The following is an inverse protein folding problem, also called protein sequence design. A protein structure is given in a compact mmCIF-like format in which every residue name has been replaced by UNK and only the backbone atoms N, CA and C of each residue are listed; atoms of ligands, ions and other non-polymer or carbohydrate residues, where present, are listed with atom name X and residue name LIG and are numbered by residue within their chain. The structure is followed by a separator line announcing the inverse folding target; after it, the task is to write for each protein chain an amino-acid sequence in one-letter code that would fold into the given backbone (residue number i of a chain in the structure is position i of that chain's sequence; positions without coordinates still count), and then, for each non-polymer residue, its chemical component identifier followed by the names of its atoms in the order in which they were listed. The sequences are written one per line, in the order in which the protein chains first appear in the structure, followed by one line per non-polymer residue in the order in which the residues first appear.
data_IF_308651651103
#
_entry.id   IF_308651651103
#
_cell.length_a   1.000
_cell.length_b   1.000
_cell.length_c   1.000
_cell.angle_alpha   90.00
_cell.angle_beta   90.00
_cell.angle_gamma   90.00
#
_symmetry.space_group_name_H-M   'P 1'
#
loop_
_entity.id
_entity.type
_entity.pdbx_description
1 polymer ?
#
# COMPACT_ATOMS: atom_id res chain seq x y z
N UNK A 1 6.41 -12.83 -7.02
CA UNK A 1 5.00 -13.08 -6.78
C UNK A 1 5.19 -14.61 -6.67
N UNK A 2 4.26 -15.00 -6.70
CA UNK A 2 4.01 -17.24 -6.82
C UNK A 2 3.52 -16.84 -8.02
N UNK A 3 4.07 -18.07 -9.20
CA UNK A 3 3.96 -17.79 -10.22
C UNK A 3 2.78 -18.74 -10.59
N UNK A 4 2.06 -19.43 -9.95
CA UNK A 4 1.19 -20.35 -10.49
C UNK A 4 -0.02 -20.07 -9.29
N UNK A 5 -1.17 -20.46 -10.23
CA UNK A 5 -2.57 -21.25 -9.34
C UNK A 5 -2.84 -21.71 -8.18
N UNK A 6 -1.30 -23.07 -8.77
CA UNK A 6 -1.17 -24.20 -7.42
C UNK A 6 -0.56 -23.82 -6.08
N UNK A 7 0.40 -22.85 -6.49
CA UNK A 7 0.90 -22.64 -5.55
C UNK A 7 0.19 -21.56 -4.18
N UNK A 8 -0.78 -20.34 -5.07
CA UNK A 8 -1.25 -20.05 -4.38
C UNK A 8 -2.55 -20.73 -3.36
N UNK A 9 -3.02 -21.56 -4.14
CA UNK A 9 -4.05 -22.44 -3.05
C UNK A 9 -3.27 -23.61 -2.26
N UNK A 10 -1.81 -23.82 -2.20
CA UNK A 10 -0.89 -24.39 -1.38
C UNK A 10 -0.97 -23.39 -0.14
N UNK A 11 -0.53 -22.07 -0.38
CA UNK A 11 -0.49 -20.85 0.63
C UNK A 11 -1.83 -20.62 1.54
N UNK A 12 -3.32 -20.77 0.49
CA UNK A 12 -4.48 -20.00 1.18
C UNK A 12 -4.87 -21.57 2.14
N UNK A 13 -5.09 -20.94 3.28
CA UNK A 13 -5.82 -22.05 4.49
C UNK A 13 -7.00 -20.99 4.78
N UNK A 14 -7.91 -21.65 5.66
CA UNK A 14 -8.63 -21.63 6.37
C UNK A 14 -8.35 -20.32 7.05
N UNK A 15 -8.76 -19.03 7.70
CA UNK A 15 -8.24 -18.18 8.88
C UNK A 15 -8.52 -19.20 10.25
N UNK A 16 -7.62 -18.86 10.81
CA UNK A 16 -7.14 -19.54 12.07
C UNK A 16 -6.72 -20.99 12.21
N UNK A 17 -6.18 -21.50 10.82
CA UNK A 17 -5.60 -22.56 10.45
C UNK A 17 -4.11 -22.62 9.78
N UNK A 18 -3.70 -21.06 9.94
CA UNK A 18 -1.82 -21.07 9.65
C UNK A 18 -1.47 -21.40 10.65
N UNK A 19 -1.50 -21.41 11.84
CA UNK A 19 -0.54 -21.57 12.79
C UNK A 19 0.92 -21.08 12.70
N UNK A 20 0.48 -19.52 12.33
CA UNK A 20 1.72 -18.71 12.61
C UNK A 20 2.40 -18.65 13.67
N UNK A 21 3.95 -18.61 13.47
CA UNK A 21 4.31 -18.44 14.08
C UNK A 21 5.53 -17.08 13.89
N UNK A 22 6.29 -16.97 15.10
CA UNK A 22 7.94 -15.95 14.84
C UNK A 22 7.64 -14.94 13.88
N UNK A 23 6.20 -14.07 13.75
CA UNK A 23 5.83 -13.00 12.51
C UNK A 23 6.53 -11.82 13.18
N UNK A 24 7.32 -11.79 14.33
CA UNK A 24 7.61 -10.25 14.69
C UNK A 24 8.78 -10.47 13.33
N UNK A 25 9.63 -11.57 12.92
CA UNK A 25 10.44 -11.16 11.67
C UNK A 25 9.64 -10.68 10.54
N UNK A 26 8.76 -10.48 10.13
CA UNK A 26 7.67 -10.48 9.11
C UNK A 26 7.66 -8.62 8.77
N UNK A 27 7.80 -8.14 10.01
CA UNK A 27 8.11 -6.42 10.79
C UNK A 27 9.58 -6.32 11.10
N UNK A 28 10.29 -6.59 10.49
CA UNK A 28 12.07 -6.08 10.76
C UNK A 28 12.01 -5.05 11.00
N UNK A 29 11.60 -4.31 9.49
CA UNK A 29 11.76 -2.99 9.11
C UNK A 29 10.66 -1.81 9.99
N UNK A 30 9.63 -2.60 10.49
CA UNK A 30 8.73 -1.40 10.92
C UNK A 30 9.69 -1.24 12.52
N UNK A 31 9.93 -2.72 12.55
CA UNK A 31 10.50 -3.27 14.26
C UNK A 31 12.02 -2.04 14.30
N UNK A 32 13.19 -1.79 13.54
CA UNK A 32 13.57 -0.89 13.57
C UNK A 32 13.43 0.94 13.48
N UNK A 33 12.59 0.91 12.18
CA UNK A 33 12.01 2.36 12.49
C UNK A 33 11.44 2.78 13.84
N UNK A 34 10.11 1.56 14.67
CA UNK A 34 10.04 1.83 15.85
C UNK A 34 11.17 2.36 17.07
N UNK A 35 12.47 1.77 16.76
CA UNK A 35 13.38 1.93 17.93
C UNK A 35 13.95 3.12 17.50
N UNK A 36 14.51 3.10 15.95
CA UNK A 36 15.59 4.31 15.67
C UNK A 36 15.02 5.43 14.94
N UNK A 37 13.79 5.65 14.36
CA UNK A 37 13.04 6.65 13.36
C UNK A 37 13.86 6.38 11.84
N UNK A 38 14.47 5.67 11.90
CA UNK A 38 14.50 5.72 10.53
C UNK A 38 14.75 3.91 10.15
N UNK A 39 14.64 3.68 8.67
CA UNK A 39 14.44 2.31 8.25
C UNK A 39 16.19 1.42 7.72
N UNK A 40 17.17 2.13 7.63
CA UNK A 40 18.11 2.00 7.48
C UNK A 40 19.75 3.06 7.97
N UNK A 41 20.62 2.18 8.50
CA UNK A 41 22.16 3.00 8.88
C UNK A 41 22.97 3.75 7.76
N UNK A 42 22.85 3.11 6.56
CA UNK A 42 23.35 3.13 5.87
C UNK A 42 23.45 4.36 5.31
N UNK A 43 24.56 5.40 4.78
CA UNK A 43 24.29 6.55 4.61
C UNK A 43 23.67 6.82 3.48
N UNK A 44 23.07 7.76 3.14
CA UNK A 44 22.03 8.30 1.96
C UNK A 44 22.87 8.18 0.71
N UNK A 45 22.51 8.20 -0.19
CA UNK A 45 23.01 7.79 -1.86
C UNK A 45 24.32 7.15 -1.84
N UNK A 46 24.40 6.22 -1.17
CA UNK A 46 25.43 5.58 -1.17
C UNK A 46 25.00 3.95 -1.90
N UNK A 47 26.03 3.02 -2.83
CA UNK A 47 25.71 1.89 -2.64
C UNK A 47 24.88 1.19 -2.09
N UNK A 48 25.18 1.22 -1.25
CA UNK A 48 24.55 0.04 -0.23
C UNK A 48 23.06 0.73 0.13
N UNK A 49 23.19 1.96 -0.01
CA UNK A 49 21.68 2.40 0.70
C UNK A 49 21.04 2.54 -0.33
N UNK A 50 20.96 2.49 -1.65
CA UNK A 50 20.26 2.28 -2.99
C UNK A 50 20.13 0.92 -3.01
N UNK A 51 20.88 -0.12 -3.08
CA UNK A 51 20.80 -1.29 -3.02
C UNK A 51 19.81 -1.85 -1.80
N UNK A 52 19.77 -1.16 -0.83
CA UNK A 52 19.27 -2.00 0.46
C UNK A 52 17.34 -1.63 -0.45
N UNK A 53 17.16 -0.29 -0.38
CA UNK A 53 16.12 0.34 -1.27
C UNK A 53 15.10 -0.13 -2.01
N UNK A 54 15.99 -0.94 -3.19
CA UNK A 54 15.56 -2.00 -4.66
C UNK A 54 15.34 -3.12 -3.98
N UNK A 55 16.32 -3.54 -2.94
CA UNK A 55 15.57 -4.69 -2.58
C UNK A 55 14.26 -4.65 -1.71
N UNK A 56 14.39 -3.68 -1.00
CA UNK A 56 13.07 -3.15 -0.35
C UNK A 56 11.55 -3.23 -1.16
N UNK A 57 11.91 -2.54 -2.16
CA UNK A 57 10.81 -2.36 -3.49
C UNK A 57 10.57 -3.52 -4.29
N UNK A 58 11.61 -4.52 -4.27
CA UNK A 58 11.86 -5.82 -4.78
C UNK A 58 10.74 -6.58 -3.95
N UNK A 59 10.63 -6.60 -2.59
CA UNK A 59 9.82 -7.07 -1.68
C UNK A 59 8.04 -6.58 -1.85
N UNK A 60 8.10 -5.31 -1.91
CA UNK A 60 6.92 -4.77 -2.17
C UNK A 60 6.21 -5.16 -3.59
N UNK A 61 7.25 -5.35 -4.31
CA UNK A 61 6.04 -5.34 -5.88
C UNK A 61 6.12 -7.32 -6.04
N UNK A 62 7.10 -8.16 -5.16
CA UNK A 62 7.35 -9.34 -5.70
C UNK A 62 6.39 -10.08 -4.58
N UNK A 63 6.43 -9.60 -3.34
CA UNK A 63 6.55 -10.67 -2.26
C UNK A 63 7.98 -11.27 -1.98
N UNK A 64 7.87 -11.77 -0.58
CA UNK A 64 9.22 -12.23 -0.22
C UNK A 64 9.14 -13.68 0.76
N UNK A 65 10.53 -14.58 0.85
CA UNK A 65 9.88 -15.56 1.51
C UNK A 65 10.51 -15.09 3.43
N UNK A 66 9.76 -15.42 4.53
CA UNK A 66 10.74 -15.36 5.59
C UNK A 66 10.63 -16.94 6.36
N UNK A 67 11.59 -17.24 6.43
CA UNK A 67 11.36 -18.50 7.40
C UNK A 67 10.19 -19.76 6.70
N UNK A 68 9.80 -19.83 5.38
CA UNK A 68 9.16 -21.10 4.41
C UNK A 68 8.19 -20.20 4.62
N UNK A 69 7.78 -19.03 5.27
CA UNK A 69 6.51 -18.37 4.84
C UNK A 69 6.46 -17.50 3.32
N UNK A 70 5.73 -17.39 2.92
CA UNK A 70 5.40 -16.73 1.77
C UNK A 70 4.86 -15.24 2.15
N UNK A 71 4.94 -14.33 2.19
CA UNK A 71 4.80 -12.77 2.66
C UNK A 71 4.07 -12.29 1.01
N UNK A 72 2.82 -12.29 0.75
CA UNK A 72 2.29 -11.11 -0.26
C UNK A 72 3.21 -9.79 -0.18
N UNK A 73 3.44 -9.26 -1.69
CA UNK A 73 4.45 -8.10 -1.53
C UNK A 73 3.07 -6.49 -0.71
N UNK A 74 1.95 -6.65 -0.68
CA UNK A 74 1.07 -5.81 -0.89
C UNK A 74 0.98 -6.33 1.33
N UNK A 75 1.11 -7.13 1.54
CA UNK A 75 1.02 -7.34 3.16
C UNK A 75 2.31 -7.08 3.87
N UNK A 76 3.78 -7.12 2.89
CA UNK A 76 5.25 -6.81 3.19
C UNK A 76 5.34 -5.75 3.79
N UNK A 77 4.35 -4.69 2.74
CA UNK A 77 4.62 -2.90 2.96
C UNK A 77 3.38 -2.72 3.72
N UNK A 78 2.51 -3.49 3.77
CA UNK A 78 1.68 -2.79 4.97
C UNK A 78 2.31 -3.11 6.57
N UNK A 79 3.00 -3.95 6.65
CA UNK A 79 3.40 -4.51 7.79
C UNK A 79 4.43 -3.64 8.31
N UNK A 80 5.57 -3.09 6.94
CA UNK A 80 6.94 -2.48 7.35
C UNK A 80 6.60 -0.97 7.02
N UNK A 81 5.64 -0.18 6.40
CA UNK A 81 5.36 0.84 5.95
C UNK A 81 4.67 1.98 6.16
N UNK A 82 3.91 1.01 6.43
CA UNK A 82 2.08 1.74 6.74
C UNK A 82 1.74 1.80 7.80
N UNK A 83 2.19 2.80 8.77
CA UNK A 83 1.61 3.14 10.22
C UNK A 83 0.13 3.32 10.30
N UNK A 84 -0.27 2.35 11.29
CA UNK A 84 -2.07 2.88 11.41
C UNK A 84 -2.05 3.65 12.39
N UNK A 85 -3.04 4.33 12.84
CA UNK A 85 -3.60 5.54 14.03
C UNK A 85 -4.56 4.01 14.29
N UNK A 86 -3.87 4.08 16.08
CA UNK A 86 -4.51 3.09 17.07
C UNK A 86 -4.71 3.78 18.02
N UNK A 87 -6.44 3.89 17.86
CA UNK A 87 -7.28 4.60 18.64
C UNK A 87 -7.03 4.17 20.06
N UNK A 88 -6.74 3.20 20.56
CA UNK A 88 -6.36 2.75 22.09
C UNK A 88 -5.70 3.37 22.92
N UNK A 89 -4.57 3.47 22.29
CA UNK A 89 -2.87 4.09 22.37
C UNK A 89 -2.75 5.78 21.90
N UNK A 90 -3.41 5.72 21.21
CA UNK A 90 -3.94 7.62 20.25
C UNK A 90 -2.47 7.98 19.37
N UNK A 91 -1.67 6.94 19.05
CA UNK A 91 -0.25 7.16 18.50
C UNK A 91 -0.53 6.00 16.80
N UNK A 92 0.37 6.37 16.36
CA UNK A 92 0.60 5.69 15.11
C UNK A 92 1.91 5.04 15.10
N UNK A 93 1.55 3.65 14.68
CA UNK A 93 2.17 2.91 14.40
C UNK A 93 2.06 1.34 13.90
N UNK A 94 2.96 0.42 13.61
CA UNK A 94 2.64 -0.56 12.39
C UNK A 94 1.62 -1.76 12.62
N UNK A 95 1.12 -2.14 11.72
CA UNK A 95 -0.10 -3.19 11.84
C UNK A 95 0.39 -4.52 12.38
N UNK A 96 -0.31 -5.02 13.51
CA UNK A 96 0.00 -6.29 13.88
C UNK A 96 0.06 -7.60 12.98
N UNK A 97 0.24 -8.93 12.76
CA UNK A 97 0.04 -9.87 12.31
C UNK A 97 -1.29 -10.54 12.67
N UNK A 98 -2.09 -10.68 11.97
CA UNK A 98 -3.38 -11.17 12.18
C UNK A 98 -3.70 -12.28 11.01
N UNK A 99 -3.52 -13.65 11.31
CA UNK A 99 -4.06 -14.55 10.21
C UNK A 99 -4.98 -14.05 9.57
N UNK A 100 -6.09 -13.35 9.73
CA UNK A 100 -7.30 -13.10 9.01
C UNK A 100 -6.81 -12.01 7.68
N UNK A 101 -5.71 -11.40 8.03
CA UNK A 101 -4.70 -10.00 7.40
C UNK A 101 -4.06 -10.86 6.10
N UNK A 102 -3.03 -11.88 6.60
CA UNK A 102 -2.42 -12.65 5.92
C UNK A 102 -3.16 -13.49 4.92
N UNK A 103 -4.23 -13.80 5.30
CA UNK A 103 -5.44 -14.63 4.46
C UNK A 103 -6.03 -13.68 3.46
N UNK A 104 -6.17 -12.64 3.95
CA UNK A 104 -6.89 -11.59 3.01
C UNK A 104 -5.94 -11.01 2.02
N UNK A 105 -4.84 -10.50 2.13
CA UNK A 105 -3.06 -10.44 0.99
C UNK A 105 -2.97 -11.63 0.01
N UNK A 106 -3.06 -13.00 1.14
CA UNK A 106 -2.91 -14.57 -0.27
C UNK A 106 -4.26 -13.83 -1.26
N UNK A 107 -5.18 -13.79 -0.53
CA UNK A 107 -6.54 -14.08 -1.67
C UNK A 107 -6.15 -12.93 -2.37
N UNK A 108 -6.39 -11.68 -1.99
CA UNK A 108 -6.09 -10.84 -2.46
C UNK A 108 -4.88 -10.61 -3.61
N UNK A 109 -3.86 -10.86 -3.81
CA UNK A 109 -3.10 -11.52 -4.85
C UNK A 109 -3.20 -12.10 -5.65
N UNK A 110 -3.59 -13.51 -5.22
CA UNK A 110 -4.14 -14.67 -6.26
C UNK A 110 -5.37 -13.81 -6.81
N UNK A 111 -5.88 -13.50 -6.81
CA UNK A 111 -6.91 -12.34 -7.35
C UNK A 111 -6.15 -11.56 -8.30
N UNK A 112 -5.51 -10.48 -8.18
CA UNK A 112 -4.81 -9.91 -9.08
C UNK A 112 -3.86 -11.15 -9.88
N UNK A 113 -3.46 -12.38 -9.87
CA UNK A 113 -2.67 -13.53 -10.41
C UNK A 113 -3.31 -13.47 -11.84
N UNK A 114 -4.72 -13.64 -11.33
CA UNK A 114 -5.63 -14.35 -12.00
C UNK A 114 -6.42 -13.39 -12.75
N UNK A 115 -6.34 -12.50 -12.62
CA UNK A 115 -7.12 -11.37 -13.47
C UNK A 115 -8.73 -11.07 -12.92
N UNK A 116 -9.03 -11.05 -11.57
CA UNK A 116 -9.75 -11.39 -10.43
C UNK A 116 -10.63 -10.23 -9.97
N UNK A 117 -12.06 -10.15 -9.78
CA UNK A 117 -12.31 -9.11 -8.75
C UNK A 117 -12.71 -9.81 -7.45
N UNK A 118 -11.85 -9.19 -6.48
CA UNK A 118 -11.75 -9.73 -5.17
C UNK A 118 -12.71 -8.98 -3.95
N UNK A 119 -13.60 -9.80 -3.76
CA UNK A 119 -15.06 -9.50 -2.77
C UNK A 119 -14.75 -10.10 -1.37
N UNK A 120 -15.05 -9.58 -0.97
CA UNK A 120 -15.20 -9.68 1.54
C UNK A 120 -15.95 -9.28 1.69
N UNK A 121 -16.42 -10.61 2.08
CA UNK A 121 -17.77 -9.99 3.52
C UNK A 121 -16.56 -10.51 4.90
N UNK A 122 -17.26 -9.19 5.72
CA UNK A 122 -15.86 -8.64 7.14
C UNK A 122 -16.73 -8.82 7.97
N UNK A 123 -16.37 -9.06 9.65
CA UNK A 123 -16.78 -8.27 10.59
C UNK A 123 -16.43 -6.89 10.94
N UNK A 124 -17.32 -6.87 11.30
CA UNK A 124 -16.81 -5.08 11.76
C UNK A 124 -15.57 -5.06 12.61
N UNK A 125 -14.80 -3.41 12.76
CA UNK A 125 -14.41 -3.25 13.47
C UNK A 125 -12.51 -4.07 13.17
N UNK A 126 -12.76 -4.43 11.95
CA UNK A 126 -11.30 -5.15 11.54
C UNK A 126 -10.29 -4.54 10.78
N UNK A 127 -9.67 -3.24 10.38
CA UNK A 127 -9.29 -3.02 10.00
C UNK A 127 -9.18 -3.32 8.25
N UNK A 128 -10.39 -3.65 8.17
CA UNK A 128 -10.45 -3.71 6.23
C UNK A 128 -10.37 -2.48 5.44
N UNK A 129 -10.74 -1.33 5.60
CA UNK A 129 -10.64 0.14 5.06
C UNK A 129 -8.73 0.14 5.13
N UNK A 130 -8.40 0.14 6.02
CA UNK A 130 -7.02 0.04 5.91
C UNK A 130 -5.71 -1.18 5.25
N UNK A 131 -6.32 -2.00 5.25
CA UNK A 131 -5.73 -2.60 4.26
C UNK A 131 -6.16 -2.91 2.73
N UNK A 132 -7.44 -2.76 2.50
CA UNK A 132 -7.56 -2.10 0.73
C UNK A 132 -7.51 -1.05 0.43
N UNK A 133 -6.77 0.60 0.93
CA UNK A 133 -5.80 1.89 0.74
C UNK A 133 -4.68 0.84 0.71
N UNK A 134 -4.18 0.10 0.96
CA UNK A 134 -2.70 -0.27 0.36
C UNK A 134 -2.45 -0.68 -0.62
N UNK A 135 -3.24 -1.53 -2.02
CA UNK A 135 -3.29 -1.25 -3.29
C UNK A 135 -2.75 -0.10 -3.66
N UNK A 136 -3.76 0.72 -3.43
CA UNK A 136 -4.06 2.01 -3.63
C UNK A 136 -3.02 3.16 -3.45
N UNK A 137 -1.77 2.43 -2.68
CA UNK A 137 -1.16 3.43 -2.31
C UNK A 137 0.26 2.72 -2.75
N UNK A 138 0.54 1.28 -2.98
CA UNK A 138 1.92 0.77 -3.59
C UNK A 138 1.52 1.37 -5.53
N UNK A 139 0.28 1.28 -6.23
CA UNK A 139 0.11 1.64 -7.05
C UNK A 139 0.31 2.88 -7.30
N UNK A 140 -0.03 3.89 -6.66
CA UNK A 140 0.51 5.45 -6.92
C UNK A 140 1.48 5.75 -6.12
N UNK A 141 2.87 5.20 -5.71
CA UNK A 141 3.73 5.04 -5.20
C UNK A 141 4.99 4.28 -6.41
N UNK A 142 4.72 2.85 -6.61
CA UNK A 142 5.27 1.98 -7.22
C UNK A 142 5.06 1.74 -8.73
N UNK A 143 3.76 2.31 -9.81
CA UNK A 143 3.49 2.21 -10.77
C UNK A 143 3.57 3.48 -11.94
N UNK A 144 3.13 2.70 -13.20
CA UNK A 144 3.14 4.30 -14.08
C UNK A 144 2.22 4.09 -14.57
N UNK A 145 1.44 5.53 -14.87
CA UNK A 145 0.42 5.63 -15.64
C UNK A 145 -1.12 4.93 -14.94
N UNK A 146 -0.84 4.71 -13.56
CA UNK A 146 -1.87 3.56 -12.93
C UNK A 146 -3.48 4.25 -12.38
N UNK A 147 -4.63 4.15 -13.07
CA UNK A 147 -5.54 4.81 -12.59
C UNK A 147 -6.23 4.24 -11.34
N UNK A 148 -6.41 4.80 -10.38
CA UNK A 148 -7.02 4.30 -9.22
C UNK A 148 -8.14 4.95 -8.46
N UNK A 149 -9.16 4.00 -8.17
CA UNK A 149 -10.69 4.90 -7.30
C UNK A 149 -10.54 4.02 -6.18
N UNK A 150 -11.58 5.12 -5.15
CA UNK A 150 -12.27 4.71 -4.39
C UNK A 150 -14.17 5.12 -4.14
N UNK A 151 -14.75 4.24 -4.23
CA UNK A 151 -16.18 4.69 -4.24
C UNK A 151 -16.93 4.39 -3.19
N UNK A 152 -17.51 5.44 -2.57
CA UNK A 152 -18.17 4.53 -1.62
C UNK A 152 -19.77 5.82 -1.66
N UNK A 153 -20.54 5.30 -1.42
CA UNK A 153 -22.26 5.88 -1.49
C UNK A 153 -21.90 7.09 -0.86
N UNK A 154 -21.52 7.49 0.00
CA UNK A 154 -21.37 8.84 0.91
C UNK A 154 -20.57 9.39 1.11
N UNK A 155 -19.81 10.83 0.99
CA UNK A 155 -19.44 11.56 0.42
C UNK A 155 -18.47 11.60 1.48
N UNK A 156 -19.06 11.64 2.65
CA UNK A 156 -18.39 11.45 3.86
C UNK A 156 -17.29 10.25 4.24
N UNK A 157 -17.64 8.98 3.78
CA UNK A 157 -17.17 8.34 3.82
C UNK A 157 -15.79 7.54 3.11
N UNK A 158 -15.84 8.54 1.64
CA UNK A 158 -14.81 8.64 0.61
C UNK A 158 -13.58 9.59 1.83
N UNK A 159 -14.07 10.81 2.24
CA UNK A 159 -13.46 11.64 2.65
C UNK A 159 -12.44 11.18 3.82
N UNK A 160 -13.27 10.19 4.77
CA UNK A 160 -12.69 9.82 5.64
C UNK A 160 -11.23 8.79 5.30
N UNK A 161 -11.69 7.75 4.57
CA UNK A 161 -10.65 6.64 4.10
C UNK A 161 -9.67 7.88 3.28
N UNK A 162 -9.73 8.96 2.63
CA UNK A 162 -8.78 10.12 2.59
C UNK A 162 -7.75 10.48 3.20
N UNK A 163 -8.45 11.20 4.57
CA UNK A 163 -7.93 12.01 5.36
C UNK A 163 -7.39 11.19 6.81
N UNK A 164 -7.67 9.75 7.23
CA UNK A 164 -7.91 9.09 8.22
C UNK A 164 -6.53 7.85 7.68
N UNK A 165 -6.52 7.51 6.17
CA UNK A 165 -5.58 6.32 5.87
C UNK A 165 -4.60 6.73 4.58
N UNK A 166 -5.20 7.27 4.06
CA UNK A 166 -4.68 7.48 2.33
C UNK A 166 -3.33 8.62 2.77
N UNK A 167 -3.71 9.48 3.05
CA UNK A 167 -2.92 10.60 4.18
C UNK A 167 -1.98 11.00 4.51
N UNK A 168 -2.08 9.97 5.60
CA UNK A 168 -0.96 9.39 6.61
C UNK A 168 -0.12 8.53 6.13
N UNK A 169 -0.98 7.40 4.96
CA UNK A 169 0.53 6.85 4.39
C UNK A 169 1.21 7.13 3.79
N UNK A 170 0.53 8.15 2.78
CA UNK A 170 1.32 9.11 1.79
C UNK A 170 2.60 10.03 2.31
N UNK A 171 1.92 10.75 3.68
CA UNK A 171 2.99 11.87 3.94
C UNK A 171 4.68 10.37 4.94
N UNK A 172 3.91 9.88 5.46
CA UNK A 172 5.12 8.73 6.34
C UNK A 172 6.10 8.27 5.27
N UNK A 173 5.64 7.72 4.27
CA UNK A 173 6.29 7.41 2.93
C UNK A 173 7.06 8.55 2.63
N UNK A 174 6.70 9.72 2.28
CA UNK A 174 7.54 10.94 1.42
C UNK A 174 8.37 11.43 2.71
N UNK A 175 7.82 11.21 3.94
CA UNK A 175 8.87 11.86 5.12
C UNK A 175 9.88 10.50 5.28
N UNK A 176 10.01 9.32 5.34
CA UNK A 176 10.69 8.30 6.01
C UNK A 176 11.55 7.53 5.09
N UNK A 177 11.03 7.33 3.14
CA UNK A 177 11.83 7.35 2.53
C UNK A 177 12.01 7.45 1.36
N UNK A 178 13.14 7.10 0.62
CA UNK A 178 13.48 7.44 -1.00
C UNK A 178 12.44 7.58 -2.10
N UNK A 179 10.96 6.95 -1.74
CA UNK A 179 9.93 7.05 -2.79
C UNK A 179 9.30 8.38 -2.93
N UNK A 180 9.80 9.66 -2.04
CA UNK A 180 9.34 11.07 -2.43
C UNK A 180 8.32 10.78 -3.52
N UNK A 181 6.89 11.50 -3.59
CA UNK A 181 6.39 11.32 -4.58
C UNK A 181 5.92 12.99 -4.42
N UNK A 182 6.00 13.80 -5.59
CA UNK A 182 4.74 15.10 -5.45
C UNK A 182 3.55 14.93 -6.21
N UNK A 183 2.45 15.70 -6.11
CA UNK A 183 1.38 15.45 -6.13
C UNK A 183 0.72 16.60 -6.81
N UNK A 184 0.14 16.89 -8.35
CA UNK A 184 -0.17 17.72 -8.88
C UNK A 184 -1.02 17.25 -9.86
N UNK A 185 -2.41 17.19 -9.56
CA UNK A 185 -3.28 17.87 -8.40
C UNK A 185 -2.98 17.23 -7.09
N UNK A 186 -3.14 17.77 -5.71
CA UNK A 186 -3.22 17.29 -4.70
C UNK A 186 -3.93 17.57 -3.63
N UNK A 187 -5.60 17.83 -4.21
CA UNK A 187 -6.46 17.87 -3.85
C UNK A 187 -7.19 16.59 -3.23
N UNK A 188 -8.10 16.72 -2.16
CA UNK A 188 -9.10 15.94 -1.53
C UNK A 188 -9.71 14.92 -2.70
N UNK A 189 -9.73 13.93 -2.91
CA UNK A 189 -10.08 12.83 -3.76
C UNK A 189 -9.91 13.26 -5.12
N UNK A 190 -8.66 13.84 -5.34
CA UNK A 190 -7.96 14.19 -6.73
C UNK A 190 -6.95 14.02 -6.38
N UNK A 191 -6.33 13.29 -6.21
CA UNK A 191 -4.56 12.92 -6.53
C UNK A 191 -4.09 12.46 -7.73
N UNK A 192 -2.77 13.22 -8.45
CA UNK A 192 -2.53 12.64 -9.64
C UNK A 192 -0.57 12.84 -9.51
N UNK A 193 0.38 11.60 -9.37
CA UNK A 193 1.81 11.87 -8.72
C UNK A 193 2.53 12.51 -10.47
N UNK A 194 2.63 13.73 -9.79
CA UNK A 194 2.86 14.68 -11.59
C UNK A 194 3.62 15.71 -10.93
N UNK A 195 4.83 16.50 -11.24
CA UNK A 195 5.28 17.40 -11.35
C UNK A 195 5.35 18.36 -12.20
N UNK A 196 5.39 19.90 -11.98
CA UNK A 196 5.59 20.76 -13.45
C UNK A 196 7.23 21.03 -13.70
N UNK A 197 7.70 20.76 -14.35
CA UNK A 197 9.33 21.27 -14.42
C UNK A 197 8.93 22.03 -15.74
N UNK A 198 10.29 22.86 -15.53
CA UNK A 198 10.48 23.47 -16.70
C UNK A 198 11.94 22.94 -17.42
N UNK A 199 11.86 23.03 -18.65
CA UNK A 199 13.14 22.54 -19.21
C UNK A 199 13.76 23.77 -20.00
N UNK A 200 15.06 23.63 -20.29
CA UNK A 200 15.87 24.64 -20.40
C UNK A 200 15.30 25.37 -21.49
N UNK A 201 14.52 25.11 -22.42
CA UNK A 201 14.32 26.22 -23.56
C UNK A 201 12.83 26.64 -22.95
N UNK A 202 12.61 26.88 -21.26
CA UNK A 202 11.16 27.57 -21.04
C UNK A 202 10.10 26.82 -21.12
N UNK A 203 9.90 25.83 -21.43
CA UNK A 203 8.30 25.37 -21.81
C UNK A 203 8.28 24.29 -20.26
N UNK A 204 6.98 24.49 -19.98
CA UNK A 204 6.65 23.75 -18.78
C UNK A 204 5.97 22.77 -19.51
N UNK A 205 6.87 21.36 -18.49
CA UNK A 205 6.86 20.39 -18.73
C UNK A 205 6.40 19.27 -17.53
N UNK A 206 5.24 18.15 -17.81
CA UNK A 206 4.46 17.71 -16.75
C UNK A 206 5.33 16.27 -16.93
N UNK A 207 5.90 15.85 -15.61
CA UNK A 207 7.05 14.91 -15.51
C UNK A 207 6.47 14.10 -14.26
N UNK A 208 6.81 12.21 -14.07
CA UNK A 208 6.48 11.81 -13.05
C UNK A 208 5.96 10.83 -13.34
N UNK A 209 5.21 9.92 -12.50
CA UNK A 209 4.72 8.26 -13.10
C UNK A 209 3.18 8.65 -13.52
N UNK A 210 2.76 9.50 -13.12
CA UNK A 210 1.35 9.64 -14.04
C UNK A 210 -0.05 9.02 -13.22
N UNK A 211 0.22 8.64 -12.03
CA UNK A 211 -0.61 7.37 -11.46
C UNK A 211 -1.65 8.64 -11.09
N UNK A 212 -3.30 8.44 -10.93
CA UNK A 212 -4.13 9.01 -10.71
C UNK A 212 -4.82 7.78 -9.04
N UNK A 213 -4.98 8.58 -8.20
CA UNK A 213 -6.06 8.34 -7.15
C UNK A 213 -7.04 9.68 -7.13
N UNK A 214 -8.65 8.23 -7.63
CA UNK A 214 -9.91 9.85 -7.30
C UNK A 214 -10.88 9.13 -6.41
N UNK A 215 -11.44 9.70 -5.91
CA UNK A 215 -12.57 9.61 -4.68
C UNK A 215 -13.98 9.82 -5.62
N UNK A 216 -14.81 8.46 -5.48
CA UNK A 216 -16.09 8.74 -6.10
C UNK A 216 -17.29 8.79 -5.40
N UNK A 217 -17.98 9.12 -5.18
CA UNK A 217 -19.71 9.42 -4.71
C UNK A 217 -20.33 8.83 -5.27
N UNK A 218 -21.13 7.73 -4.96
CA UNK A 218 -22.23 6.63 -5.90
C UNK A 218 -23.41 7.54 -5.80
N UNK A 219 -23.41 8.02 -4.74
CA UNK A 219 -25.25 8.85 -4.25
C UNK A 219 -25.38 10.16 -5.47
N UNK A 220 -24.16 10.71 -5.87
CA UNK A 220 -24.49 12.13 -6.77
C UNK A 220 -24.64 11.53 -8.32
N UNK A 221 -23.92 10.52 -8.13
CA UNK A 221 -24.43 9.60 -9.64
C UNK A 221 -23.93 8.22 -9.60
N UNK A 222 -24.60 7.02 -9.83
CA UNK A 222 -23.91 6.02 -9.97
C UNK A 222 -23.03 5.45 -10.49
N UNK A 223 -23.21 6.25 -12.21
CA UNK A 223 -22.32 5.60 -12.90
C UNK A 223 -20.84 6.76 -13.41
N UNK A 224 -20.58 7.60 -12.09
CA UNK A 224 -19.75 8.09 -12.05
C UNK A 224 -17.76 7.42 -12.08
N UNK A 225 -18.03 5.73 -12.03
CA UNK A 225 -16.98 4.75 -11.92
C UNK A 225 -16.87 4.74 -13.52
N UNK A 226 -18.20 4.62 -13.86
CA UNK A 226 -17.89 4.25 -15.78
C UNK A 226 -17.04 4.93 -16.54
N UNK A 227 -16.17 4.84 -17.03
CA UNK A 227 -16.00 6.09 -18.04
C UNK A 227 -13.81 6.10 -17.74
N UNK A 228 -13.42 5.26 -18.98
CA UNK A 228 -11.87 5.28 -19.64
C UNK A 228 -11.95 6.30 -20.47
#
# INVERSE_FOLDING_TARGET
MLNTDQEYRLHIKEVGKYNLKDTYKWKEKAILFQERGYYTDYVEDTHDWLDFWEKEEEKILNGTYIDGWYIPGLYYFYLNYLPIFRKQDNIYDFPDVYDSDYHTYLCLEHAVFLNQDFCVIKKRQSGFSLKFCVPLIRELFFSRGSPNYIATYEEAQVLKAWSEIIEPYKEHLNTHTPWYRDLNPSKPLNWRTAKEVINESGRKLTVGRKNTLKGLVLSKSPSKGVGG
#
